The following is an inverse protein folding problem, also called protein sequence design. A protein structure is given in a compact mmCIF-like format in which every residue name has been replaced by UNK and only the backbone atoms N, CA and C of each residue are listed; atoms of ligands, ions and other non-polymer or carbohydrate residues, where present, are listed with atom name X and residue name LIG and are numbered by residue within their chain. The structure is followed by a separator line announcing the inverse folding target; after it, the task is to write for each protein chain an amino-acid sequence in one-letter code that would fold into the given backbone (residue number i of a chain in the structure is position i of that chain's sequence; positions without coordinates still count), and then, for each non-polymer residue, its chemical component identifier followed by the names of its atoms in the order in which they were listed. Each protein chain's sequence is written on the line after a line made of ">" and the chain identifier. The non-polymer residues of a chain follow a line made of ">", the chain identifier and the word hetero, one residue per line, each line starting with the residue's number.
data_IF_831810256824
#
_entry.id   IF_831810256824
#
_cell.length_a   1.000
_cell.length_b   1.000
_cell.length_c   1.000
_cell.angle_alpha   90.00
_cell.angle_beta   90.00
_cell.angle_gamma   90.00
#
_symmetry.space_group_name_H-M   'P 1'
#
loop_
_entity.id
_entity.type
_entity.pdbx_description
1 polymer ?
#
# COMPACT_ATOMS: atom_id res chain seq x y z
N UNK A 1 -7.80 -24.95 -43.95
CA UNK A 1 -8.43 -23.33 -43.17
C UNK A 1 -7.84 -23.13 -42.00
N UNK A 2 -6.97 -22.60 -41.60
CA UNK A 2 -7.13 -22.44 -40.17
C UNK A 2 -7.62 -21.45 -39.48
N UNK A 3 -8.05 -21.55 -38.15
CA UNK A 3 -9.04 -21.02 -37.66
C UNK A 3 -8.53 -19.52 -37.19
N UNK A 4 -8.93 -18.20 -37.61
CA UNK A 4 -8.68 -17.17 -37.32
C UNK A 4 -8.71 -16.76 -35.90
N UNK A 5 -7.77 -16.38 -35.32
CA UNK A 5 -7.65 -15.98 -33.86
C UNK A 5 -8.82 -14.77 -33.66
N UNK A 6 -9.35 -15.02 -32.30
CA UNK A 6 -10.10 -14.00 -31.71
C UNK A 6 -9.91 -12.42 -31.41
N UNK A 7 -10.30 -11.21 -32.40
CA UNK A 7 -10.58 -10.18 -31.91
C UNK A 7 -9.72 -9.51 -30.81
N UNK A 8 -8.35 -8.99 -30.73
CA UNK A 8 -7.61 -8.29 -29.94
C UNK A 8 -8.37 -8.03 -28.57
N UNK A 9 -8.31 -8.15 -27.30
CA UNK A 9 -8.85 -8.16 -26.57
C UNK A 9 -8.07 -7.25 -25.69
N UNK A 10 -9.01 -5.33 -25.77
CA UNK A 10 -8.06 -4.02 -25.04
C UNK A 10 -6.90 -4.29 -24.49
N UNK A 11 -5.74 -4.42 -24.54
CA UNK A 11 -4.78 -4.25 -24.01
C UNK A 11 -4.94 -3.24 -22.79
N UNK A 12 -5.04 -3.94 -21.02
CA UNK A 12 -5.75 -2.96 -19.74
C UNK A 12 -3.95 -1.67 -20.63
N UNK A 13 -4.62 -0.21 -20.33
CA UNK A 13 -3.72 0.76 -20.94
C UNK A 13 -2.95 1.04 -19.40
N UNK A 14 -1.51 1.08 -20.33
CA UNK A 14 -0.12 1.07 -19.62
C UNK A 14 -0.20 2.63 -18.62
N UNK A 15 -1.40 2.39 -17.27
CA UNK A 15 -1.41 3.61 -16.50
C UNK A 15 -0.33 3.06 -15.46
N UNK A 16 0.52 3.58 -15.13
CA UNK A 16 1.52 3.44 -13.99
C UNK A 16 0.95 3.28 -12.75
N UNK A 17 0.38 2.05 -12.11
CA UNK A 17 -0.10 2.31 -10.85
C UNK A 17 0.22 3.15 -9.69
N UNK A 18 -0.64 3.81 -9.29
CA UNK A 18 -0.33 4.92 -7.94
C UNK A 18 0.41 4.03 -7.06
N UNK A 19 1.41 4.82 -6.63
CA UNK A 19 2.47 4.28 -5.60
C UNK A 19 1.79 3.55 -4.52
N UNK A 20 0.37 3.90 -3.46
CA UNK A 20 -0.39 3.86 -2.69
C UNK A 20 -1.21 2.27 -3.09
N UNK A 21 -1.77 2.55 -4.24
CA UNK A 21 -2.30 1.54 -5.00
C UNK A 21 -1.31 0.04 -4.71
N UNK A 22 -0.47 0.19 -5.22
CA UNK A 22 0.95 -0.44 -5.17
C UNK A 22 0.70 -1.24 -3.59
N UNK A 23 1.37 -0.35 -2.58
CA UNK A 23 1.73 -0.77 -1.31
C UNK A 23 0.56 -0.75 -0.79
N UNK A 24 -0.67 -0.54 -0.43
CA UNK A 24 -1.81 -1.43 -0.18
C UNK A 24 -2.67 -2.82 -1.02
N UNK A 25 -1.63 -3.42 -1.67
CA UNK A 25 -1.54 -4.40 -2.24
C UNK A 25 -1.11 -5.48 -1.61
N UNK A 26 0.01 -4.70 -0.87
CA UNK A 26 0.98 -6.15 -0.20
C UNK A 26 0.21 -6.52 1.07
N UNK A 27 0.54 -7.83 0.85
CA UNK A 27 0.09 -8.33 2.60
C UNK A 27 1.41 -8.08 3.44
N UNK A 28 2.19 -7.57 3.13
CA UNK A 28 3.30 -7.15 4.31
C UNK A 28 3.06 -5.93 4.91
N UNK A 29 3.32 -5.67 6.67
CA UNK A 29 3.11 -3.99 7.18
C UNK A 29 4.01 -3.25 6.64
N UNK A 30 3.48 -1.78 5.73
CA UNK A 30 5.01 -0.79 5.65
C UNK A 30 4.26 0.18 5.72
N UNK A 31 5.33 0.71 7.20
CA UNK A 31 5.73 1.64 8.07
C UNK A 31 6.19 2.83 7.34
N UNK A 32 6.27 3.89 6.82
CA UNK A 32 7.57 4.98 6.85
C UNK A 32 7.29 5.71 8.20
N UNK A 33 8.49 6.60 8.62
CA UNK A 33 8.54 7.69 8.97
C UNK A 33 9.34 8.56 8.51
N UNK A 34 9.82 9.70 9.66
CA UNK A 34 10.75 10.61 8.94
C UNK A 34 11.66 10.50 10.00
N UNK A 35 12.58 11.42 10.34
CA UNK A 35 13.93 11.52 11.03
C UNK A 35 13.10 11.31 12.55
N UNK A 36 12.48 12.10 12.78
CA UNK A 36 11.95 12.15 14.37
C UNK A 36 10.88 10.85 15.21
N UNK A 37 11.23 9.70 13.88
CA UNK A 37 10.34 8.69 14.09
C UNK A 37 8.94 8.86 14.17
N UNK A 38 8.12 9.74 13.40
CA UNK A 38 7.20 9.83 13.12
C UNK A 38 6.11 9.25 12.07
N UNK A 39 5.32 8.74 12.46
CA UNK A 39 4.74 8.10 11.13
C UNK A 39 4.08 9.07 9.94
N UNK A 40 4.45 8.66 9.10
CA UNK A 40 4.20 9.62 8.31
C UNK A 40 3.17 8.93 7.08
N UNK A 41 3.37 7.41 6.37
CA UNK A 41 2.39 6.91 6.01
C UNK A 41 2.17 5.62 6.00
N UNK A 42 0.96 4.82 6.31
CA UNK A 42 0.84 3.48 6.74
C UNK A 42 -0.10 2.79 4.92
N UNK A 43 0.28 1.55 4.94
CA UNK A 43 -0.58 0.61 4.25
C UNK A 43 -1.64 0.14 4.80
N UNK A 44 -2.65 -0.44 4.22
CA UNK A 44 -3.61 -1.47 4.83
C UNK A 44 -3.49 -2.53 5.24
N UNK A 45 -2.02 -2.74 5.31
CA UNK A 45 -1.74 -4.64 6.06
C UNK A 45 -1.14 -4.08 7.50
N UNK A 46 -0.39 -2.76 7.28
CA UNK A 46 -0.23 -1.44 8.40
C UNK A 46 -1.06 -1.12 9.53
N UNK A 47 -2.16 -1.06 8.81
CA UNK A 47 -3.78 -0.48 9.65
C UNK A 47 -4.05 -1.78 10.32
N UNK A 48 -3.94 -2.69 9.89
CA UNK A 48 -4.84 -3.46 10.30
C UNK A 48 -3.84 -4.34 11.40
N UNK A 49 -2.28 -4.19 11.43
CA UNK A 49 -1.58 -4.89 12.33
C UNK A 49 -1.60 -4.20 13.49
N UNK A 50 -1.61 -2.78 13.30
CA UNK A 50 -1.56 -1.61 14.43
C UNK A 50 -2.40 -1.47 14.78
N UNK A 51 -4.18 -2.32 14.87
CA UNK A 51 -4.99 -1.75 15.07
C UNK A 51 -6.05 -0.25 14.68
N UNK A 52 -5.46 0.81 13.61
CA UNK A 52 -5.80 1.77 13.46
C UNK A 52 -5.37 2.25 12.23
N UNK A 53 -6.67 3.44 11.72
CA UNK A 53 -6.52 3.89 10.49
C UNK A 53 -5.12 4.76 9.98
N UNK A 54 -5.08 4.54 9.06
CA UNK A 54 -3.90 5.74 8.57
C UNK A 54 -4.05 7.51 9.24
N UNK A 55 -5.06 7.97 9.06
CA UNK A 55 -6.03 8.95 9.81
C UNK A 55 -5.46 9.37 10.74
N UNK A 56 -5.60 8.08 11.80
CA UNK A 56 -4.81 8.19 13.56
C UNK A 56 -3.92 8.16 13.61
N UNK A 57 -2.94 6.76 12.58
CA UNK A 57 -1.69 6.63 12.61
C UNK A 57 -0.82 7.51 12.59
N UNK A 58 -1.03 8.08 11.48
CA UNK A 58 -0.39 9.84 10.73
C UNK A 58 0.07 10.66 12.05
N UNK A 59 1.47 11.36 12.24
CA UNK A 59 1.13 12.06 12.89
C UNK A 59 2.04 11.72 14.60
N UNK A 60 1.81 10.37 14.78
CA UNK A 60 2.41 9.81 16.08
C UNK A 60 3.74 9.03 15.78
N UNK A 61 4.35 9.19 17.46
CA UNK A 61 5.64 8.52 17.43
C UNK A 61 5.35 7.34 17.05
N UNK A 62 6.08 6.31 16.30
CA UNK A 62 6.23 5.17 15.94
C UNK A 62 6.19 4.44 17.54
N UNK A 63 7.12 5.01 18.13
CA UNK A 63 7.96 4.52 19.60
C UNK A 63 6.52 4.42 20.58
N UNK A 64 5.68 4.85 19.90
CA UNK A 64 4.50 4.84 21.46
C UNK A 64 3.14 3.71 20.96
N UNK A 65 3.56 2.95 19.84
CA UNK A 65 2.85 1.83 19.41
C UNK A 65 3.75 0.19 19.77
N UNK A 66 5.35 0.76 20.10
CA UNK A 66 6.39 -0.36 20.46
C UNK A 66 6.17 -0.74 21.68
N UNK A 67 5.97 -2.11 22.20
CA UNK A 67 6.32 -2.80 23.58
C UNK A 67 7.51 -2.20 24.32
N UNK A 68 7.66 -1.87 25.36
CA UNK A 68 9.18 -1.64 26.17
C UNK A 68 10.26 -2.84 25.96
#
# INVERSE_FOLDING_TARGET
>A
MNPVAAPDAPRPSTETPEADGILNALATAIITVDADTVIRHVNNAAEQFLQGSQAVLVGLPLTDLMPA
#
